data_IF_892890602360
#
_entry.id   IF_892890602360
#
_cell.length_a   1.000
_cell.length_b   1.000
_cell.length_c   1.000
_cell.angle_alpha   90.00
_cell.angle_beta   90.00
_cell.angle_gamma   90.00
#
_symmetry.space_group_name_H-M   'P 1'
#
loop_
_entity.id
_entity.type
_entity.pdbx_description
1 polymer ?
#
# COMPACT_ATOMS: atom_id res chain seq x y z
N UNK A 1 -11.40 -5.68 -4.72
CA UNK A 1 -9.96 -5.91 -5.03
C UNK A 1 -9.12 -4.08 -5.48
N UNK A 2 -8.34 -4.05 -5.28
CA UNK A 2 -8.28 -2.95 -5.94
C UNK A 2 -7.51 -3.00 -7.67
N UNK A 3 -8.48 -2.29 -8.23
CA UNK A 3 -7.65 -2.11 -9.58
C UNK A 3 -6.51 -1.08 -10.04
N UNK A 4 -6.23 -1.03 -11.10
CA UNK A 4 -5.50 0.05 -11.93
C UNK A 4 -6.29 1.44 -11.92
N UNK A 5 -7.84 0.89 -12.22
CA UNK A 5 -8.64 2.19 -12.28
C UNK A 5 -9.04 2.74 -11.08
N UNK A 6 -9.07 2.06 -10.24
CA UNK A 6 -9.49 2.52 -8.62
C UNK A 6 -8.27 3.69 -8.49
N UNK A 7 -6.96 3.42 -8.36
CA UNK A 7 -5.98 4.55 -8.38
C UNK A 7 -5.92 5.59 -9.17
N UNK A 8 -6.33 4.91 -10.28
CA UNK A 8 -5.89 6.31 -11.46
C UNK A 8 -7.03 7.50 -11.14
N UNK A 9 -8.28 6.85 -10.87
CA UNK A 9 -9.70 7.77 -10.46
C UNK A 9 -9.62 8.29 -9.26
N UNK A 10 -8.72 7.80 -8.54
CA UNK A 10 -8.60 7.93 -7.12
C UNK A 10 -10.27 7.43 -6.14
N UNK A 11 -11.10 6.59 -6.74
CA UNK A 11 -11.72 5.83 -5.88
C UNK A 11 -11.79 4.51 -5.10
N UNK A 12 -10.14 4.47 -4.87
CA UNK A 12 -9.63 3.44 -3.95
C UNK A 12 -9.24 4.18 -2.57
N UNK A 13 -9.53 5.30 -2.71
CA UNK A 13 -9.79 6.17 -1.74
C UNK A 13 -10.89 6.29 -0.65
N UNK A 14 -12.36 5.86 -1.38
CA UNK A 14 -13.66 5.98 -0.66
C UNK A 14 -13.32 4.43 0.04
N UNK A 15 -12.31 3.22 -0.62
CA UNK A 15 -12.44 1.75 0.37
C UNK A 15 -11.82 2.19 1.02
N UNK A 16 -10.66 2.73 0.97
CA UNK A 16 -9.41 2.94 2.33
C UNK A 16 -10.54 3.77 3.31
N UNK A 17 -10.95 4.92 3.32
CA UNK A 17 -11.98 5.75 4.00
C UNK A 17 -13.06 5.30 4.91
N UNK A 18 -13.37 4.01 4.11
CA UNK A 18 -14.35 2.82 4.16
C UNK A 18 -13.94 1.97 5.46
N UNK A 19 -12.95 1.58 4.91
CA UNK A 19 -12.09 0.66 5.92
C UNK A 19 -11.41 1.22 7.45
N UNK A 20 -11.14 2.18 6.84
CA UNK A 20 -10.47 3.20 8.49
C UNK A 20 -11.69 3.46 9.26
N UNK A 21 -12.71 3.77 8.64
CA UNK A 21 -13.87 4.26 9.58
C UNK A 21 -14.31 3.41 10.45
N UNK A 22 -14.24 2.04 10.04
CA UNK A 22 -14.60 0.83 10.66
C UNK A 22 -13.49 0.33 11.78
N UNK A 23 -12.34 0.24 11.09
CA UNK A 23 -11.12 -0.66 11.82
C UNK A 23 -10.94 1.39 13.48
N UNK A 24 -11.29 2.72 12.87
CA UNK A 24 -10.74 3.48 14.17
C UNK A 24 -12.61 3.80 15.10
N UNK A 25 -13.77 3.02 14.49
CA UNK A 25 -14.94 3.26 15.89
C UNK A 25 -14.41 2.15 16.84
N UNK A 26 -15.11 2.74 17.91
CA UNK A 26 -14.77 2.51 19.30
C UNK A 26 -15.66 1.41 19.67
N UNK A 27 -16.81 1.23 18.85
CA UNK A 27 -17.90 0.32 18.71
C UNK A 27 -17.83 -0.24 17.59
N UNK A 28 -16.54 -1.14 17.59
CA UNK A 28 -16.17 -1.90 16.65
C UNK A 28 -16.90 -3.43 16.27
N UNK A 29 -17.65 -3.69 15.12
CA UNK A 29 -18.35 -4.80 15.05
C UNK A 29 -16.95 -6.10 14.89
N UNK A 30 -18.24 -6.76 15.69
CA UNK A 30 -16.87 -7.99 16.01
C UNK A 30 -16.38 -8.29 14.30
N UNK A 31 -15.49 -9.07 14.37
CA UNK A 31 -14.37 -9.71 13.04
C UNK A 31 -15.46 -10.32 12.14
N UNK A 32 -16.60 -11.24 12.50
CA UNK A 32 -17.22 -12.42 12.29
C UNK A 32 -18.61 -11.60 11.74
N UNK A 33 -18.79 -10.02 11.69
CA UNK A 33 -19.56 -9.51 11.62
C UNK A 33 -19.91 -9.49 9.66
N UNK A 34 -20.77 -10.13 8.89
CA UNK A 34 -20.82 -9.88 7.31
C UNK A 34 -20.55 -8.78 6.56
N UNK A 35 -20.61 -7.78 7.13
CA UNK A 35 -20.19 -6.29 6.65
C UNK A 35 -18.67 -5.91 6.89
N UNK A 36 -18.05 -6.60 7.99
CA UNK A 36 -16.72 -6.29 7.96
C UNK A 36 -15.89 -7.31 7.64
N UNK A 37 -16.54 -8.53 6.93
CA UNK A 37 -16.02 -9.79 6.19
C UNK A 37 -15.72 -9.48 4.81
N UNK A 38 -16.45 -8.76 4.09
CA UNK A 38 -16.58 -8.30 2.71
C UNK A 38 -15.41 -7.16 2.77
N UNK A 39 -15.32 -6.16 3.99
CA UNK A 39 -14.22 -5.37 3.80
C UNK A 39 -13.08 -6.01 4.17
N UNK A 40 -12.80 -7.21 4.98
CA UNK A 40 -11.45 -8.21 5.24
C UNK A 40 -11.48 -8.56 4.04
N UNK A 41 -12.00 -9.14 3.08
CA UNK A 41 -11.54 -9.98 1.96
C UNK A 41 -11.13 -8.92 0.93
N UNK A 42 -12.20 -7.66 0.81
CA UNK A 42 -10.94 -6.45 -0.23
C UNK A 42 -9.41 -6.12 0.25
N UNK A 43 -9.31 -6.30 1.57
CA UNK A 43 -8.08 -5.86 2.19
C UNK A 43 -6.93 -7.39 1.57
N UNK A 44 -7.30 -8.51 2.23
CA UNK A 44 -6.66 -9.69 1.32
C UNK A 44 -6.19 -9.46 0.63
N UNK A 45 -7.36 -9.51 -0.37
CA UNK A 45 -7.26 -9.24 -1.97
C UNK A 45 -5.77 -8.75 -2.38
N UNK A 46 -5.33 -7.56 -1.57
CA UNK A 46 -4.26 -6.94 -1.92
C UNK A 46 -3.05 -7.66 -1.29
N UNK A 47 -3.27 -8.68 -0.99
CA UNK A 47 -1.81 -9.16 -0.25
C UNK A 47 -0.53 -8.58 0.52
N UNK A 48 -0.84 -7.89 1.24
CA UNK A 48 0.22 -6.95 1.66
C UNK A 48 0.84 -7.38 2.72
N UNK A 49 2.34 -7.23 2.08
CA UNK A 49 3.42 -7.89 2.40
C UNK A 49 4.28 -6.92 3.22
N UNK A 50 4.81 -6.95 4.74
CA UNK A 50 6.37 -6.29 4.98
C UNK A 50 7.02 -6.72 4.43
N UNK A 51 8.11 -5.78 3.72
CA UNK A 51 9.24 -6.23 3.08
C UNK A 51 10.47 -5.28 3.36
N UNK A 52 11.90 -5.91 3.46
CA UNK A 52 13.16 -4.62 3.52
C UNK A 52 13.08 -4.18 2.42
N UNK A 53 14.15 -3.54 2.54
CA UNK A 53 14.75 -2.63 1.31
C UNK A 53 15.60 -3.40 0.22
N UNK A 54 16.09 -4.13 0.40
CA UNK A 54 17.09 -5.40 -0.19
C UNK A 54 16.08 -6.03 -0.79
N UNK A 55 14.57 -6.54 -0.46
CA UNK A 55 13.57 -7.17 -1.46
C UNK A 55 12.83 -5.80 -2.19
N UNK A 56 12.79 -5.01 -1.70
CA UNK A 56 11.68 -3.47 -2.31
C UNK A 56 12.83 -3.70 -3.90
N UNK A 57 14.12 -3.31 -3.58
CA UNK A 57 14.88 -3.42 -4.72
C UNK A 57 15.12 -4.58 -6.00
N UNK A 58 14.56 -5.65 -5.54
CA UNK A 58 14.37 -6.91 -6.52
C UNK A 58 12.98 -6.67 -7.24
N UNK A 59 12.02 -6.20 -6.37
CA UNK A 59 10.40 -5.87 -7.20
C UNK A 59 11.26 -4.53 -8.38
N UNK A 60 11.64 -3.25 -8.00
CA UNK A 60 11.84 -2.43 -8.58
C UNK A 60 13.10 -2.73 -9.64
N UNK A 61 13.98 -3.78 -9.57
CA UNK A 61 15.11 -3.75 -10.68
C UNK A 61 14.18 -4.40 -11.87
N UNK A 62 13.45 -5.54 -11.45
CA UNK A 62 12.34 -6.21 -12.36
C UNK A 62 11.32 -5.41 -13.05
N UNK A 63 11.09 -4.47 -12.70
CA UNK A 63 10.16 -3.53 -13.14
C UNK A 63 10.18 -3.11 -14.52
N UNK A 64 9.41 -3.31 -15.64
CA UNK A 64 9.76 -2.47 -17.06
C UNK A 64 9.15 -0.83 -16.73
N UNK A 65 8.75 -0.35 -15.64
CA UNK A 65 7.84 0.87 -15.85
C UNK A 65 8.12 1.28 -13.77
N UNK A 66 8.41 1.96 -13.86
CA UNK A 66 8.89 3.08 -12.43
C UNK A 66 8.38 4.40 -12.44
N UNK A 67 7.27 4.59 -11.16
CA UNK A 67 7.21 5.78 -10.99
C UNK A 67 6.72 6.32 -9.62
N UNK A 68 7.48 7.15 -8.96
CA UNK A 68 7.35 7.76 -7.62
C UNK A 68 6.51 8.86 -7.62
N UNK A 69 5.07 8.73 -6.20
CA UNK A 69 3.98 10.01 -6.18
C UNK A 69 4.05 9.64 -4.74
N UNK A 70 3.23 10.65 -3.91
CA UNK A 70 2.24 10.89 -2.72
C UNK A 70 2.00 9.36 -2.45
N UNK A 71 1.94 8.68 -1.14
CA UNK A 71 1.15 8.09 -0.31
C UNK A 71 -0.51 7.77 -1.48
N UNK A 72 -0.93 6.61 -2.23
CA UNK A 72 -2.43 6.97 -2.27
C UNK A 72 -3.43 7.36 -1.13
N UNK A 73 -3.27 6.96 0.23
CA UNK A 73 -4.05 7.40 1.05
C UNK A 73 -3.40 8.60 2.05
N UNK A 74 -2.85 9.29 1.34
CA UNK A 74 -2.15 10.63 1.76
C UNK A 74 -2.89 11.66 1.83
N UNK A 75 -4.45 11.94 0.95
CA UNK A 75 -5.49 12.64 0.88
C UNK A 75 -6.38 12.65 2.55
N UNK A 76 -6.48 11.55 2.75
CA UNK A 76 -6.83 10.61 3.89
C UNK A 76 -6.43 11.16 5.51
N UNK A 77 -5.17 11.83 5.32
CA UNK A 77 -4.27 12.00 6.41
C UNK A 77 -3.36 13.26 6.19
N UNK A 78 -4.13 14.18 5.81
CA UNK A 78 -3.75 16.00 5.55
C UNK A 78 -2.16 16.30 6.40
N UNK A 79 -2.32 15.51 7.83
CA UNK A 79 -1.55 15.82 8.51
C UNK A 79 -0.28 15.00 9.56
N UNK A 80 -0.29 13.90 8.63
CA UNK A 80 0.57 12.92 8.38
C UNK A 80 1.97 13.42 7.93
N UNK A 81 3.44 12.58 8.07
CA UNK A 81 4.20 12.73 7.58
C UNK A 81 4.40 12.60 5.90
N UNK A 82 5.05 13.69 4.79
CA UNK A 82 4.79 13.42 3.31
C UNK A 82 6.13 12.78 3.30
N UNK A 83 5.43 11.08 2.67
CA UNK A 83 5.95 9.69 2.65
C UNK A 83 5.35 8.97 1.75
N UNK A 84 6.22 9.10 0.67
CA UNK A 84 5.95 8.86 -1.25
C UNK A 84 5.86 6.94 -1.19
N UNK A 85 5.00 6.85 -2.53
CA UNK A 85 5.03 5.02 -2.82
C UNK A 85 5.58 5.71 -3.86
N UNK A 86 6.44 3.79 -4.16
CA UNK A 86 6.93 3.33 -5.90
C UNK A 86 5.99 2.59 -6.02
N UNK A 87 5.64 3.14 -7.44
CA UNK A 87 4.61 2.32 -8.50
C UNK A 87 5.40 1.46 -9.34
N UNK A 88 4.88 0.27 -9.95
CA UNK A 88 5.68 -0.59 -10.84
C UNK A 88 5.01 -0.57 -11.93
N UNK A 89 5.38 -1.18 -13.09
CA UNK A 89 4.56 -1.89 -14.55
C UNK A 89 3.48 -0.47 -14.85
N UNK A 90 2.33 -1.37 -14.98
CA UNK A 90 1.10 -0.99 -15.91
C UNK A 90 0.29 0.29 -14.57
N UNK A 91 0.65 -0.56 -13.32
CA UNK A 91 0.10 0.58 -12.07
C UNK A 91 1.08 2.61 -12.41
N UNK A 92 2.37 2.27 -12.62
CA UNK A 92 3.09 2.87 -12.75
C UNK A 92 2.67 3.97 -14.14
N UNK A 93 2.65 3.51 -14.80
CA UNK A 93 2.11 3.83 -16.15
C UNK A 93 0.77 5.08 -15.98
N UNK A 94 -0.40 4.31 -15.54
CA UNK A 94 -1.63 4.72 -15.00
C UNK A 94 -1.42 5.86 -14.27
N UNK A 95 -0.60 6.11 -12.98
CA UNK A 95 -0.15 6.83 -12.24
C UNK A 95 0.41 8.03 -13.15
N UNK A 96 1.59 7.90 -13.79
CA UNK A 96 1.99 8.89 -14.47
C UNK A 96 1.04 9.72 -15.36
N UNK A 97 0.29 8.77 -15.94
CA UNK A 97 -1.12 9.22 -16.56
C UNK A 97 -2.05 9.98 -16.19
N UNK A 98 -2.58 9.96 -14.70
CA UNK A 98 -3.17 10.99 -13.86
C UNK A 98 -2.70 11.90 -13.66
N UNK A 99 -1.11 12.11 -13.46
CA UNK A 99 -0.48 12.82 -12.88
C UNK A 99 -0.34 13.10 -11.44
N UNK A 100 -0.45 11.94 -10.91
CA UNK A 100 -0.47 11.67 -9.79
C UNK A 100 0.65 11.05 -9.15
N UNK A 101 2.06 10.56 -9.96
CA UNK A 101 3.27 10.33 -9.78
C UNK A 101 4.06 10.52 -11.31
N UNK A 102 5.63 10.96 -10.88
CA UNK A 102 6.30 11.13 -11.64
C UNK A 102 7.34 10.12 -12.08
N UNK A 103 7.86 9.92 -13.49
CA UNK A 103 8.64 8.66 -13.71
C UNK A 103 9.98 8.68 -13.46
N UNK A 104 10.44 7.09 -12.64
CA UNK A 104 11.54 7.13 -11.64
C UNK A 104 12.46 6.24 -12.58
N UNK A 105 13.78 6.56 -12.36
CA UNK A 105 14.44 5.09 -12.67
C UNK A 105 15.15 4.42 -11.58
N UNK A 106 15.52 3.38 -11.49
CA UNK A 106 15.06 2.06 -10.40
C UNK A 106 15.87 2.88 -9.43
N UNK A 107 17.11 3.92 -9.43
CA UNK A 107 18.25 4.04 -8.31
C UNK A 107 17.85 5.14 -7.97
N UNK A 108 16.29 5.89 -8.27
CA UNK A 108 15.73 6.83 -7.75
C UNK A 108 14.52 6.63 -7.18
N UNK A 109 14.40 5.49 -6.95
CA UNK A 109 13.25 4.82 -6.25
C UNK A 109 14.00 4.21 -5.10
N UNK A 110 14.97 3.20 -5.25
CA UNK A 110 15.41 2.89 -4.19
C UNK A 110 16.07 3.58 -3.31
N UNK A 111 16.62 5.21 -3.69
CA UNK A 111 16.86 6.14 -3.21
C UNK A 111 15.94 6.53 -1.87
N UNK A 112 14.25 7.06 -2.58
CA UNK A 112 13.51 7.59 -2.24
C UNK A 112 12.90 6.61 -0.85
N UNK A 113 12.96 5.25 -1.14
CA UNK A 113 12.24 4.15 -0.08
C UNK A 113 13.67 3.97 1.09
N UNK A 114 14.77 4.15 0.95
CA UNK A 114 16.07 4.22 1.83
C UNK A 114 15.82 5.76 2.83
N UNK A 115 15.23 6.63 2.08
CA UNK A 115 15.04 8.06 2.62
C UNK A 115 13.61 7.78 3.70
N UNK A 116 12.58 7.03 3.39
CA UNK A 116 11.98 6.19 4.39
C UNK A 116 12.42 5.34 5.39
N UNK A 117 13.19 5.05 5.54
CA UNK A 117 13.84 3.94 6.67
C UNK A 117 13.41 3.54 7.32
N UNK A 118 12.57 4.98 8.38
CA UNK A 118 11.89 4.69 9.80
C UNK A 118 10.85 3.91 9.62
N UNK A 119 10.11 4.12 8.37
CA UNK A 119 8.38 3.49 8.25
C UNK A 119 8.97 1.91 7.43
N UNK A 120 8.26 0.75 8.02
CA UNK A 120 7.58 -0.15 7.15
C UNK A 120 7.12 -0.46 6.09
N UNK A 121 7.69 -0.79 5.09
CA UNK A 121 7.79 -0.97 4.19
C UNK A 121 6.58 -2.14 3.73
N UNK A 122 5.65 -1.74 2.84
CA UNK A 122 4.73 -2.48 2.53
C UNK A 122 4.59 -2.66 0.84
N UNK A 123 4.62 -3.90 0.22
CA UNK A 123 4.29 -3.94 -0.92
C UNK A 123 2.83 -4.80 -1.09
N UNK A 124 2.30 -4.04 -2.05
CA UNK A 124 0.59 -4.23 -1.98
C UNK A 124 0.46 -5.14 -3.63
N UNK A 125 -0.54 -6.07 -3.78
CA UNK A 125 -0.87 -6.37 -5.35
C UNK A 125 -1.97 -5.90 -5.60
N UNK A 126 -1.79 -5.11 -7.07
CA UNK A 126 -2.66 -4.36 -7.85
C UNK A 126 -2.90 -5.47 -9.00
N UNK A 127 -4.20 -5.81 -9.28
CA UNK A 127 -4.46 -6.47 -11.11
C UNK A 127 -3.83 -7.69 -11.33
N UNK A 128 -3.45 -8.40 -10.35
CA UNK A 128 -2.74 -9.55 -10.14
C UNK A 128 -1.87 -9.39 -9.94
N UNK A 129 -0.55 -8.50 -9.92
CA UNK A 129 0.93 -8.55 -9.34
C UNK A 129 0.86 -7.60 -8.04
N UNK A 130 2.24 -7.25 -7.80
CA UNK A 130 2.76 -6.24 -7.10
C UNK A 130 3.18 -5.50 -7.34
N UNK A 131 2.40 -4.47 -7.45
CA UNK A 131 2.79 -2.79 -7.89
C UNK A 131 2.76 -1.79 -7.01
N UNK A 132 2.74 -1.78 -6.04
CA UNK A 132 2.57 -0.72 -5.33
C UNK A 132 3.52 -1.17 -4.26
N UNK A 133 4.54 -0.08 -3.87
CA UNK A 133 5.78 0.02 -2.57
C UNK A 133 5.37 1.29 -1.62
N UNK A 134 5.03 1.04 -0.95
CA UNK A 134 4.61 2.18 0.30
C UNK A 134 5.42 2.42 1.40
N UNK A 135 6.02 3.25 1.95
CA UNK A 135 6.29 3.14 3.16
C UNK A 135 5.28 3.66 4.18
N UNK A 136 4.85 2.51 4.80
CA UNK A 136 3.61 2.82 5.32
C UNK A 136 3.70 3.54 7.05
N UNK A 137 3.01 4.54 7.13
CA UNK A 137 3.06 5.18 8.51
C UNK A 137 2.24 4.18 9.41
N UNK A 138 2.62 3.66 10.64
CA UNK A 138 2.33 2.34 11.42
C UNK A 138 0.58 2.93 11.77
N UNK A 139 0.84 4.53 12.39
CA UNK A 139 -0.59 4.78 13.48
C UNK A 139 -1.48 5.06 11.83
N UNK A 140 -1.33 5.29 10.98
CA UNK A 140 -2.39 6.11 9.59
C UNK A 140 -2.73 4.81 9.20
N UNK A 141 -1.88 3.77 8.04
CA UNK A 141 -2.17 2.81 7.54
C UNK A 141 -3.48 2.10 7.81
N UNK A 142 -3.95 1.88 6.65
CA UNK A 142 -5.27 0.78 6.59
C UNK A 142 -5.34 -1.12 7.41
N UNK A 143 -3.65 -1.14 6.77
CA UNK A 143 -3.11 -2.61 7.04
C UNK A 143 -2.91 -2.64 8.36
N UNK A 144 -2.20 -1.66 9.08
CA UNK A 144 -1.72 -1.86 10.06
C UNK A 144 -2.69 -1.42 11.29
N UNK A 145 -4.05 -1.07 11.04
CA UNK A 145 -5.02 -0.54 11.77
C UNK A 145 -6.08 -1.99 11.58
N UNK A 146 -6.09 -2.70 10.61
CA UNK A 146 -6.39 -3.95 10.16
C UNK A 146 -6.06 -5.37 11.58
N UNK A 147 -4.62 -5.03 11.15
CA UNK A 147 -3.42 -5.90 12.13
C UNK A 147 -3.92 -5.35 13.78
N UNK A 148 -4.20 -4.56 14.31
CA UNK A 148 -4.59 -3.82 15.44
C UNK A 148 -5.47 -4.43 16.04
N UNK A 149 -6.73 -4.91 14.99
CA UNK A 149 -7.94 -5.58 14.82
C UNK A 149 -8.40 -6.78 14.78
N UNK A 150 -7.19 -7.51 14.42
CA UNK A 150 -6.57 -8.88 14.20
C UNK A 150 -7.27 -9.42 13.05
N UNK A 151 -7.32 -9.02 12.02
CA UNK A 151 -7.38 -9.17 11.13
C UNK A 151 -6.19 -10.28 10.10
N UNK A 152 -4.78 -9.76 10.71
CA UNK A 152 -3.78 -10.67 10.33
C UNK A 152 -3.54 -10.83 8.53
N UNK A 153 -3.75 -9.44 7.76
CA UNK A 153 -3.76 -9.38 6.77
C UNK A 153 -1.95 -9.16 5.97
N UNK A 154 -1.17 -8.57 6.73
CA UNK A 154 0.14 -8.34 6.70
C UNK A 154 1.00 -9.62 7.25
N UNK A 155 1.43 -10.40 5.13
CA UNK A 155 2.27 -11.23 5.73
C UNK A 155 3.88 -10.62 5.97
N UNK A 156 4.32 -11.55 6.45
CA UNK A 156 5.98 -11.01 6.45
C UNK A 156 6.71 -12.47 5.56
N UNK A 157 7.33 -11.98 4.74
CA UNK A 157 8.64 -12.49 3.75
C UNK A 157 8.97 -13.76 4.76
N UNK A 158 8.76 -14.94 4.48
CA UNK A 158 9.91 -16.32 5.06
C UNK A 158 11.75 -16.10 4.42
N UNK A 159 12.12 -14.85 4.99
CA UNK A 159 13.75 -14.44 4.81
C UNK A 159 14.69 -14.67 6.21
N UNK A 160 13.51 -15.25 7.38
CA UNK A 160 14.15 -15.11 8.79
C UNK A 160 14.42 -16.79 9.13
N UNK A 161 15.01 -18.08 7.79
CA UNK A 161 15.08 -19.03 8.30
C UNK A 161 16.09 -19.76 7.30
N UNK A 162 17.61 -19.18 7.68
CA UNK A 162 18.56 -19.85 7.67
C UNK A 162 19.49 -19.95 9.11
#
# INVERSE_FOLDING_TARGET
MGNIEDYRSGAILDGIRKALSVFDSGNALPIDDERIGHLIEKIRAFEPMCITIAEASIFIRNAKAIAHGERVCRPLHPGSELTQSVFLDELAEAMILSGSAEQATAEEAEQLLQQSSGNPLIISMISGRYQEICASHTMSCVYWRAEKRGVHCLKRRETDRD
#
